data_IF_019183359878
#
_entry.id   IF_019183359878
#
_cell.length_a   1.000
_cell.length_b   1.000
_cell.length_c   1.000
_cell.angle_alpha   90.00
_cell.angle_beta   90.00
_cell.angle_gamma   90.00
#
_symmetry.space_group_name_H-M   'P 1'
#
loop_
_entity.id
_entity.type
_entity.pdbx_description
1 polymer ?
#
# COMPACT_ATOMS: atom_id res chain seq x y z
N UNK A 1 -3.01 -58.62 -16.95
CA UNK A 1 -3.05 -57.01 -15.51
C UNK A 1 -2.43 -55.74 -16.30
N UNK A 2 -3.78 -55.12 -16.23
CA UNK A 2 -3.35 -53.74 -16.80
C UNK A 2 -3.00 -52.81 -15.63
N UNK A 3 -2.08 -51.97 -15.70
CA UNK A 3 -1.56 -51.32 -14.84
C UNK A 3 -2.62 -50.15 -14.87
N UNK A 4 -3.07 -49.68 -14.09
CA UNK A 4 -3.79 -48.11 -14.53
C UNK A 4 -2.87 -47.02 -13.82
N UNK A 5 -1.80 -46.01 -14.55
CA UNK A 5 -1.26 -44.96 -14.13
C UNK A 5 -2.15 -44.03 -14.23
N UNK A 6 -2.37 -43.71 -12.65
CA UNK A 6 -2.88 -42.78 -12.08
C UNK A 6 -2.07 -41.32 -12.45
N UNK A 7 -2.18 -40.47 -13.10
CA UNK A 7 -1.74 -38.71 -13.45
C UNK A 7 -2.19 -38.06 -12.35
N UNK A 8 -1.59 -37.49 -10.92
CA UNK A 8 -2.06 -36.52 -10.37
C UNK A 8 -1.56 -35.45 -10.77
N UNK A 9 -2.70 -34.20 -11.37
CA UNK A 9 -2.24 -33.18 -12.04
C UNK A 9 -2.54 -32.43 -10.24
N UNK A 10 -0.84 -32.21 -9.87
CA UNK A 10 -0.99 -31.14 -8.96
C UNK A 10 -1.33 -29.65 -9.45
N UNK A 11 -2.47 -29.42 -9.00
CA UNK A 11 -2.94 -27.94 -9.84
C UNK A 11 -2.62 -26.73 -9.11
N UNK A 12 -1.24 -25.97 -9.96
CA UNK A 12 -0.95 -25.08 -9.42
C UNK A 12 -1.49 -23.75 -9.10
N UNK A 13 -2.13 -23.62 -7.91
CA UNK A 13 -3.33 -22.08 -7.68
C UNK A 13 -2.23 -20.91 -7.98
N UNK A 14 -2.62 -20.50 -9.09
CA UNK A 14 -2.33 -18.98 -9.64
C UNK A 14 -2.49 -18.25 -8.67
N UNK A 15 -2.00 -17.85 -7.69
CA UNK A 15 -2.36 -16.54 -7.22
C UNK A 15 -2.54 -15.40 -7.58
N UNK A 16 -3.69 -14.99 -7.85
CA UNK A 16 -3.96 -13.70 -8.69
C UNK A 16 -4.39 -12.68 -7.88
N UNK A 17 -3.81 -11.63 -7.60
CA UNK A 17 -3.99 -10.24 -7.28
C UNK A 17 -5.85 -10.29 -6.90
N UNK A 18 -6.45 -9.75 -5.88
CA UNK A 18 -7.96 -9.62 -5.61
C UNK A 18 -8.33 -8.06 -5.16
N UNK A 19 -8.56 -6.93 -5.73
CA UNK A 19 -8.94 -5.69 -4.94
C UNK A 19 -10.17 -5.98 -3.86
N UNK A 20 -10.75 -6.59 -3.88
CA UNK A 20 -11.93 -6.91 -2.71
C UNK A 20 -10.76 -7.55 -1.47
N UNK A 21 -10.35 -8.90 -1.59
CA UNK A 21 -9.10 -8.96 -0.66
C UNK A 21 -8.36 -8.03 -0.39
N UNK A 22 -7.67 -6.79 -0.42
CA UNK A 22 -6.90 -5.95 -0.77
C UNK A 22 -7.79 -4.83 0.54
N UNK A 23 -9.21 -4.73 0.30
CA UNK A 23 -9.74 -4.12 1.22
C UNK A 23 -10.24 -4.51 2.09
N UNK A 24 -10.29 -5.93 2.40
CA UNK A 24 -10.57 -6.56 3.65
C UNK A 24 -9.68 -6.50 4.41
N UNK A 25 -8.39 -6.72 4.25
CA UNK A 25 -6.61 -7.05 4.27
C UNK A 25 -6.69 -5.42 4.91
N UNK A 26 -6.70 -4.29 4.65
CA UNK A 26 -6.75 -3.19 5.03
C UNK A 26 -7.86 -2.98 5.98
N UNK A 27 -9.06 -3.27 6.13
CA UNK A 27 -10.31 -3.41 7.12
C UNK A 27 -9.58 -3.95 8.33
N UNK A 28 -9.14 -4.94 8.36
CA UNK A 28 -8.59 -5.82 9.48
C UNK A 28 -7.62 -5.41 10.22
N UNK A 29 -7.28 -4.10 9.67
CA UNK A 29 -6.46 -3.48 10.64
C UNK A 29 -7.00 -2.31 11.51
N UNK A 30 -8.34 -2.03 11.35
CA UNK A 30 -8.64 -1.49 12.12
C UNK A 30 -9.56 -2.13 13.72
N UNK A 31 -8.83 -1.14 14.32
CA UNK A 31 -8.92 -1.73 16.05
C UNK A 31 -7.54 -3.03 16.16
N UNK A 32 -6.60 -2.88 15.26
CA UNK A 32 -5.40 -3.72 15.31
C UNK A 32 -4.27 -2.32 15.23
N UNK A 33 -4.12 -1.62 14.59
CA UNK A 33 -3.20 -0.46 13.96
C UNK A 33 -4.05 0.97 15.53
N UNK A 34 -3.55 1.55 16.45
CA UNK A 34 -3.97 2.09 17.38
C UNK A 34 -3.54 3.38 17.16
N UNK A 35 -2.38 3.24 16.99
CA UNK A 35 -1.74 4.72 16.96
C UNK A 35 -1.31 5.20 15.40
N UNK A 36 -0.68 6.15 15.30
CA UNK A 36 -0.03 6.86 14.38
C UNK A 36 1.44 7.01 14.87
N UNK A 37 2.65 6.62 14.32
CA UNK A 37 3.89 6.74 15.15
C UNK A 37 5.21 6.70 13.33
N UNK A 38 5.38 8.04 13.45
CA UNK A 38 6.50 8.22 11.89
C UNK A 38 7.86 8.02 12.30
N UNK A 39 8.16 7.57 13.80
CA UNK A 39 9.25 7.42 14.13
C UNK A 39 10.19 6.30 13.40
N UNK A 40 11.74 6.91 12.82
CA UNK A 40 12.31 5.85 12.34
C UNK A 40 12.65 4.48 13.26
N UNK A 41 12.43 3.44 12.60
CA UNK A 41 12.90 1.90 13.13
C UNK A 41 13.57 1.31 12.44
N UNK A 42 14.48 0.61 12.80
CA UNK A 42 15.37 -0.65 12.53
C UNK A 42 14.55 -1.27 12.14
N UNK A 43 14.36 -2.31 10.80
CA UNK A 43 13.13 -3.47 10.63
C UNK A 43 14.25 -4.44 9.71
N UNK A 44 13.52 -5.61 9.71
CA UNK A 44 13.89 -6.98 8.98
C UNK A 44 13.60 -6.66 7.11
N UNK A 45 14.50 -7.10 6.62
CA UNK A 45 14.55 -6.92 5.51
C UNK A 45 14.39 -8.84 4.42
N UNK A 46 13.63 -9.08 3.80
CA UNK A 46 12.46 -8.26 3.09
C UNK A 46 10.88 -8.50 4.72
N UNK A 47 10.66 -7.87 3.97
CA UNK A 47 9.12 -8.12 4.87
C UNK A 47 9.44 -7.78 6.00
N UNK A 48 9.98 -6.56 6.45
CA UNK A 48 10.24 -5.68 8.47
C UNK A 48 9.05 -5.03 7.56
N UNK A 49 8.89 -5.11 9.40
CA UNK A 49 7.64 -4.25 9.81
C UNK A 49 7.64 -3.58 11.41
N UNK A 50 6.76 -2.44 11.86
CA UNK A 50 7.29 -1.66 12.76
C UNK A 50 5.91 -2.86 13.61
N UNK A 51 6.15 -2.36 15.05
CA UNK A 51 5.31 -3.07 15.72
C UNK A 51 3.70 -2.64 15.31
N UNK A 52 2.44 -3.88 15.16
CA UNK A 52 1.00 -3.89 14.63
C UNK A 52 0.31 -2.67 15.24
N UNK A 53 0.61 -2.25 16.42
CA UNK A 53 -0.59 -1.70 16.96
C UNK A 53 -0.10 -0.14 16.39
N UNK A 54 1.04 0.24 15.82
CA UNK A 54 1.65 1.36 15.54
C UNK A 54 1.64 1.30 13.85
N UNK A 55 1.61 2.81 13.44
CA UNK A 55 2.23 2.64 12.19
C UNK A 55 2.18 4.24 11.52
N UNK A 56 2.09 4.36 10.21
CA UNK A 56 1.70 5.65 9.67
C UNK A 56 0.62 5.49 8.32
N UNK A 57 -0.15 6.01 7.85
CA UNK A 57 -0.85 5.91 6.10
C UNK A 57 -0.05 4.84 5.12
N UNK A 58 0.60 4.90 5.05
CA UNK A 58 2.03 4.07 4.23
C UNK A 58 1.49 2.39 4.77
N UNK A 59 1.99 2.36 6.29
CA UNK A 59 1.87 1.02 6.97
C UNK A 59 0.88 0.26 6.32
N UNK A 60 -0.80 0.75 6.02
CA UNK A 60 -2.11 0.17 6.10
C UNK A 60 -1.84 -0.23 4.77
N UNK A 61 -1.18 0.57 3.26
CA UNK A 61 -1.33 -0.05 2.07
C UNK A 61 -0.10 -1.06 2.31
N UNK A 62 0.98 -1.16 2.81
CA UNK A 62 2.15 -2.07 3.21
C UNK A 62 1.46 -3.17 3.45
N UNK A 63 1.16 -3.44 4.50
CA UNK A 63 0.33 -4.32 5.31
C UNK A 63 -0.46 -5.21 4.81
N UNK A 64 -1.92 -4.40 4.13
CA UNK A 64 -2.88 -4.92 2.92
C UNK A 64 -2.11 -5.90 1.57
N UNK A 65 -1.21 -4.66 0.99
CA UNK A 65 -0.53 -5.37 -0.50
C UNK A 65 0.21 -6.71 -0.04
N UNK A 66 0.69 -6.64 1.62
CA UNK A 66 2.11 -7.70 2.04
C UNK A 66 0.88 -9.39 2.01
N UNK A 67 -0.12 -8.74 2.26
CA UNK A 67 -1.36 -10.25 2.51
C UNK A 67 -1.17 -10.93 1.54
N UNK A 68 -1.52 -9.84 0.06
CA UNK A 68 -1.62 -10.17 -1.08
C UNK A 68 0.02 -10.57 -1.25
N UNK A 69 0.75 -10.84 -1.23
CA UNK A 69 1.99 -11.55 -1.47
C UNK A 69 3.18 -10.40 -2.24
N UNK A 70 2.45 -9.27 -1.85
CA UNK A 70 3.26 -7.99 -2.63
C UNK A 70 3.74 -7.44 -1.61
N UNK A 71 5.56 -7.03 -1.36
CA UNK A 71 6.06 -6.46 -0.61
C UNK A 71 6.88 -5.54 -1.25
N UNK A 72 6.09 -4.29 -0.87
CA UNK A 72 6.29 -3.01 -1.16
C UNK A 72 7.83 -2.42 -0.75
N UNK A 73 8.39 -2.80 0.51
CA UNK A 73 9.35 -2.82 1.23
C UNK A 73 10.54 -3.13 -0.22
N UNK A 74 10.73 -4.20 -0.18
CA UNK A 74 11.27 -4.75 -1.29
C UNK A 74 11.69 -4.53 -2.64
N UNK A 75 10.55 -4.07 -3.18
CA UNK A 75 9.95 -3.67 -4.59
C UNK A 75 10.39 -2.73 -4.67
N UNK A 76 10.02 -1.47 -4.10
CA UNK A 76 10.49 0.10 -3.90
C UNK A 76 11.93 0.07 -3.54
N UNK A 77 12.78 -0.27 -2.90
CA UNK A 77 14.15 -0.22 -2.31
C UNK A 77 15.08 -1.15 -3.26
N UNK A 78 14.48 -1.96 -4.57
CA UNK A 78 15.23 -2.97 -5.68
C UNK A 78 14.54 -1.28 -6.55
N UNK A 79 13.97 -1.29 -7.07
CA UNK A 79 13.55 -0.39 -8.17
C UNK A 79 14.39 1.24 -7.42
N UNK A 80 14.32 1.54 -6.44
CA UNK A 80 14.96 2.48 -5.76
C UNK A 80 16.67 2.73 -5.95
N UNK A 81 16.82 1.24 -5.95
CA UNK A 81 18.68 1.12 -5.86
C UNK A 81 19.04 0.88 -7.74
N UNK A 82 17.71 1.11 -8.81
CA UNK A 82 17.99 0.92 -10.28
C UNK A 82 17.96 2.64 -10.52
N UNK A 83 17.22 3.02 -9.72
CA UNK A 83 16.34 4.53 -10.26
C UNK A 83 16.36 5.35 -9.42
N UNK A 84 17.54 5.43 -8.68
CA UNK A 84 17.68 6.43 -7.69
C UNK A 84 17.24 7.80 -7.99
N UNK A 85 17.74 8.36 -9.02
CA UNK A 85 17.27 9.80 -9.67
C UNK A 85 15.75 10.23 -10.14
N UNK A 86 15.22 9.01 -10.15
CA UNK A 86 13.56 9.40 -10.58
C UNK A 86 12.69 9.58 -9.54
N UNK A 87 13.03 9.41 -8.25
CA UNK A 87 12.73 9.62 -6.58
C UNK A 87 13.00 10.67 -6.36
N UNK A 88 11.83 11.32 -5.49
CA UNK A 88 12.08 12.50 -4.54
C UNK A 88 13.25 12.64 -3.47
N UNK A 89 13.70 13.43 -3.99
CA UNK A 89 15.26 13.33 -2.51
C UNK A 89 14.57 14.38 -1.69
N UNK A 90 13.32 14.33 -1.07
CA UNK A 90 13.47 15.24 0.06
C UNK A 90 13.56 14.49 1.40
N UNK A 91 13.92 14.93 2.62
CA UNK A 91 14.46 14.39 3.26
C UNK A 91 16.22 14.44 3.43
N UNK A 92 16.83 14.90 2.24
CA UNK A 92 17.97 14.46 2.58
C UNK A 92 18.80 13.53 2.44
N UNK A 93 17.62 12.53 1.27
CA UNK A 93 18.50 11.75 0.91
C UNK A 93 19.40 11.29 -0.12
N UNK A 94 20.68 10.40 0.14
CA UNK A 94 21.69 10.57 -0.80
C UNK A 94 21.66 9.08 -1.17
N UNK A 95 20.87 8.11 -0.34
CA UNK A 95 20.80 6.60 -0.92
C UNK A 95 19.70 5.90 -0.43
N UNK A 96 19.50 4.89 -0.82
CA UNK A 96 18.23 4.15 -0.29
C UNK A 96 18.01 3.64 1.14
N UNK A 97 17.11 3.72 1.67
CA UNK A 97 17.18 3.09 3.08
C UNK A 97 16.00 1.97 2.96
N UNK A 98 16.32 0.62 2.74
CA UNK A 98 15.40 -0.12 2.94
C UNK A 98 14.12 -0.17 4.11
N UNK A 99 14.73 0.70 5.51
CA UNK A 99 13.74 0.68 6.72
C UNK A 99 12.67 1.66 6.38
N UNK A 100 12.97 2.58 5.31
CA UNK A 100 11.51 3.93 5.42
C UNK A 100 11.38 4.34 4.16
N UNK A 101 12.12 3.88 2.85
CA UNK A 101 11.65 4.16 2.05
C UNK A 101 10.41 3.94 1.40
N UNK A 102 9.92 2.40 1.70
CA UNK A 102 8.40 2.00 1.36
C UNK A 102 7.50 2.62 2.37
N UNK A 103 8.07 3.34 3.50
CA UNK A 103 6.70 4.30 4.13
C UNK A 103 6.59 5.47 3.98
N UNK A 104 7.60 6.23 2.62
CA UNK A 104 7.16 7.26 2.36
C UNK A 104 6.23 7.42 0.96
N UNK A 105 5.28 8.40 0.99
CA UNK A 105 3.96 7.93 0.53
C UNK A 105 4.42 8.68 -0.87
N UNK A 106 5.49 9.42 -1.18
CA UNK A 106 5.91 9.99 -2.47
C UNK A 106 6.87 8.98 -2.85
N UNK A 107 7.30 8.24 -2.25
CA UNK A 107 8.56 7.01 -3.58
C UNK A 107 7.25 5.93 -3.53
N UNK A 108 6.23 5.59 -2.97
CA UNK A 108 5.09 4.72 -3.03
C UNK A 108 4.41 5.00 -4.59
N UNK A 109 3.84 6.11 -4.46
CA UNK A 109 3.40 7.66 -5.77
C UNK A 109 4.05 7.01 -6.90
N UNK A 110 5.68 7.18 -6.95
CA UNK A 110 6.72 7.45 -7.50
C UNK A 110 6.59 5.66 -8.44
N UNK A 111 6.70 5.08 -7.51
CA UNK A 111 6.91 3.40 -7.71
C UNK A 111 5.70 3.16 -8.81
N UNK A 112 4.61 3.33 -7.79
CA UNK A 112 3.35 2.78 -9.06
C UNK A 112 2.95 3.84 -10.02
N UNK A 113 3.62 4.89 -9.98
CA UNK A 113 3.44 5.39 -11.73
C UNK A 113 4.65 4.89 -12.29
N UNK A 114 5.90 4.53 -12.18
CA UNK A 114 6.47 4.15 -13.09
C UNK A 114 6.04 2.65 -13.16
N UNK A 115 5.63 1.71 -12.55
CA UNK A 115 4.80 0.26 -12.72
C UNK A 115 3.86 0.56 -13.80
N UNK A 116 3.09 1.89 -13.86
CA UNK A 116 1.61 2.07 -14.90
C UNK A 116 0.25 2.24 -14.37
N UNK A 117 0.66 1.87 -12.75
CA UNK A 117 -0.83 1.78 -11.77
C UNK A 117 -1.46 3.17 -11.97
N UNK A 118 -0.60 4.38 -12.52
CA UNK A 118 -1.63 5.54 -12.63
C UNK A 118 -2.95 5.32 -13.45
N UNK A 119 -4.10 5.75 -12.40
CA UNK A 119 -5.19 5.50 -13.88
C UNK A 119 -6.11 6.76 -13.60
N UNK A 120 -7.19 7.51 -14.28
CA UNK A 120 -8.11 8.69 -14.33
C UNK A 120 -9.41 8.48 -14.33
N UNK A 121 -9.62 7.10 -14.03
CA UNK A 121 -11.35 6.43 -14.17
C UNK A 121 -11.82 7.15 -12.69
N UNK A 122 -13.18 6.53 -12.81
CA UNK A 122 -13.48 6.73 -11.57
C UNK A 122 -13.08 5.11 -10.50
N UNK A 123 -13.03 6.09 -9.08
CA UNK A 123 -13.05 5.02 -8.01
C UNK A 123 -13.37 3.79 -7.80
N UNK A 124 -12.82 2.81 -7.75
CA UNK A 124 -12.85 1.68 -7.23
C UNK A 124 -12.35 1.17 -6.10
N UNK A 125 -13.39 -0.21 -5.95
CA UNK A 125 -13.05 -0.75 -4.30
C UNK A 125 -11.34 -1.32 -4.42
N UNK A 126 -10.79 -0.95 -3.71
CA UNK A 126 -9.20 -1.60 -3.53
C UNK A 126 -8.25 -0.54 -4.63
N UNK A 127 -8.49 0.39 -5.25
CA UNK A 127 -7.87 1.46 -5.62
C UNK A 127 -6.86 2.42 -4.43
N UNK A 128 -5.82 2.85 -4.84
CA UNK A 128 -5.04 3.70 -3.74
C UNK A 128 -4.97 4.93 -4.07
N UNK A 129 -5.12 5.96 -3.04
CA UNK A 129 -5.24 7.03 -3.62
C UNK A 129 -4.22 7.74 -2.25
N UNK A 130 -3.82 8.76 -3.27
CA UNK A 130 -2.30 9.97 -2.35
C UNK A 130 -3.05 11.22 -2.26
N UNK A 131 -2.74 11.93 -1.56
CA UNK A 131 -3.03 13.34 -1.08
C UNK A 131 -1.98 14.19 -0.69
N UNK A 132 -2.20 15.64 -1.15
CA UNK A 132 -1.34 16.60 -0.44
C UNK A 132 -2.63 17.57 0.84
N UNK A 133 -1.63 16.99 2.34
CA UNK A 133 -2.25 17.81 3.25
C UNK A 133 -2.24 19.01 3.47
N UNK A 134 -1.26 19.57 2.71
CA UNK A 134 -0.66 20.96 2.66
C UNK A 134 0.39 21.02 3.64
N UNK A 135 1.06 22.34 3.68
CA UNK A 135 2.07 22.19 5.33
C UNK A 135 3.86 21.26 4.22
N UNK A 136 3.72 20.34 3.29
CA UNK A 136 4.50 19.33 2.74
C UNK A 136 4.01 18.28 3.65
N UNK A 137 2.76 18.16 3.63
CA UNK A 137 2.42 16.56 4.25
C UNK A 137 1.78 16.02 3.02
N UNK A 138 2.05 14.44 3.05
CA UNK A 138 1.25 13.73 2.29
C UNK A 138 0.90 12.74 2.89
N UNK A 139 -0.09 12.00 2.21
CA UNK A 139 -1.20 11.45 2.78
C UNK A 139 -1.73 10.12 1.28
N UNK A 140 -1.84 8.81 2.17
CA UNK A 140 -2.27 7.69 1.42
C UNK A 140 -3.51 6.90 1.50
N UNK A 141 -3.70 6.24 1.21
CA UNK A 141 -5.35 5.19 1.78
C UNK A 141 -5.81 4.47 0.65
N UNK A 142 -6.54 3.31 0.84
CA UNK A 142 -7.00 2.31 0.00
C UNK A 142 -8.51 2.69 -0.17
N UNK A 143 -9.60 2.47 -1.46
CA UNK A 143 -10.57 3.13 -1.23
C UNK A 143 -11.35 1.91 -1.33
N UNK A 144 -12.48 2.32 -0.27
CA UNK A 144 -13.41 0.71 0.41
C UNK A 144 -14.47 0.64 -0.88
N UNK A 145 -14.95 -0.42 -0.26
CA UNK A 145 -16.13 -0.99 -0.85
C UNK A 145 -17.29 -0.02 -0.54
N UNK A 146 -17.16 0.33 0.54
CA UNK A 146 -18.37 0.75 1.64
C UNK A 146 -18.18 2.30 1.17
N UNK A 147 -19.39 2.99 1.13
CA UNK A 147 -19.69 4.57 0.64
C UNK A 147 -20.83 4.94 1.34
N UNK A 148 -20.69 6.62 1.63
CA UNK A 148 -21.07 7.57 2.43
C UNK A 148 -21.92 8.39 1.04
N UNK A 149 -23.28 8.08 0.62
CA UNK A 149 -23.61 8.78 -0.62
C UNK A 149 -23.25 8.24 -1.33
N UNK A 150 -22.84 8.74 -2.74
CA UNK A 150 -21.67 8.81 -3.48
C UNK A 150 -20.47 8.70 -3.72
N UNK A 151 -20.08 8.64 -2.34
CA UNK A 151 -18.54 9.03 -2.28
C UNK A 151 -17.79 7.48 -1.41
N UNK A 152 -17.19 6.99 -2.11
CA UNK A 152 -16.01 5.77 -1.39
C UNK A 152 -15.51 6.39 -0.21
N UNK A 153 -15.48 5.43 0.76
CA UNK A 153 -14.77 5.48 1.85
C UNK A 153 -13.27 5.23 2.26
N UNK A 154 -12.62 5.81 2.70
CA UNK A 154 -11.07 5.27 2.81
C UNK A 154 -10.61 5.14 3.77
N UNK A 155 -10.07 3.82 3.85
CA UNK A 155 -9.23 2.69 5.42
C UNK A 155 -7.43 3.42 5.12
N UNK A 156 -7.35 4.39 6.12
CA UNK A 156 -6.22 4.79 6.47
C UNK A 156 -5.74 4.86 7.42
N UNK A 157 -4.54 5.56 8.19
CA UNK A 157 -4.07 6.04 9.58
C UNK A 157 -3.76 7.56 9.38
N UNK A 158 -4.38 8.91 9.71
CA UNK A 158 -3.94 10.38 9.73
C UNK A 158 -3.91 10.70 11.51
N UNK A 159 -3.91 9.64 12.13
CA UNK A 159 -3.09 10.09 13.87
C UNK A 159 -4.10 9.19 14.97
N UNK A 160 -4.86 8.38 14.35
CA UNK A 160 -5.76 7.71 15.76
C UNK A 160 -6.34 6.41 15.13
N UNK A 161 -5.12 5.92 14.70
CA UNK A 161 -5.10 4.46 14.11
C UNK A 161 -6.05 4.49 12.93
N UNK A 162 -5.68 3.28 12.38
CA UNK A 162 -6.11 2.81 10.70
C UNK A 162 -8.04 2.95 11.61
N UNK A 163 -8.19 3.57 10.42
CA UNK A 163 -10.39 4.01 10.15
C UNK A 163 -10.37 4.12 9.17
N UNK A 164 -11.88 3.84 8.88
CA UNK A 164 -12.35 3.71 7.24
C UNK A 164 -13.36 4.90 7.63
N UNK A 165 -13.22 5.85 6.62
CA UNK A 165 -13.74 7.87 6.65
C UNK A 165 -14.13 8.04 5.73
N UNK A 166 -14.71 9.08 5.66
CA UNK A 166 -15.25 10.07 4.41
C UNK A 166 -14.27 10.66 4.11
N UNK A 167 -12.87 10.86 3.55
CA UNK A 167 -11.97 11.62 3.43
C UNK A 167 -11.42 11.85 1.43
N UNK A 168 -12.00 10.70 1.35
CA UNK A 168 -11.67 10.82 -0.30
C UNK A 168 -11.32 12.41 -1.43
N UNK A 169 -12.20 12.98 -0.96
CA UNK A 169 -12.70 14.56 -1.18
C UNK A 169 -12.25 15.81 -0.44
N UNK A 170 -11.51 15.40 0.82
CA UNK A 170 -11.24 16.17 2.13
C UNK A 170 -9.75 17.01 1.86
N UNK A 171 -9.32 16.67 1.34
CA UNK A 171 -7.68 16.81 0.05
C UNK A 171 -7.45 16.98 -1.07
N UNK A 172 -6.37 17.87 -1.58
CA UNK A 172 -6.04 17.85 -2.78
C UNK A 172 -5.89 16.60 -3.08
N UNK A 173 -6.36 15.66 -4.12
CA UNK A 173 -5.92 14.33 -4.60
C UNK A 173 -4.85 14.45 -5.48
N UNK A 174 -3.32 13.99 -5.09
CA UNK A 174 -1.98 13.51 -6.16
C UNK A 174 -1.73 12.93 -6.95
N UNK A 175 -2.13 11.55 -6.49
CA UNK A 175 -2.63 10.88 -7.60
C UNK A 175 -3.42 9.80 -7.13
N UNK A 176 -3.74 8.55 -8.17
CA UNK A 176 -5.08 7.31 -8.11
C UNK A 176 -4.41 6.35 -9.17
N UNK A 177 -4.24 4.99 -8.19
CA UNK A 177 -3.19 3.87 -8.24
C UNK A 177 -4.63 2.73 -8.54
N UNK A 178 -4.56 1.87 -9.54
CA UNK A 178 -5.34 0.62 -9.94
C UNK A 178 -3.80 -0.40 -10.06
N UNK A 179 -4.28 -1.50 -9.02
CA UNK A 179 -3.02 -2.91 -9.00
C UNK A 179 -3.83 -3.48 -9.55
N UNK A 180 -2.97 -4.47 -10.94
CA UNK A 180 -4.10 -5.22 -11.48
C UNK A 180 -3.32 -6.94 -11.13
#
# INVERSE_FOLDING_TARGET
>A
MHKILLVIFAGVSVWAFSPSALVNDARAQIGVTLRYDPSYSRIDYPMGDVAVEKGVCSDVVVRALRVQRIDLQRLIHEDMRANFAAYPRRWGAKTTDRNIDHRRVLNIATYFTRKGYAVRDEFAAGDIVTWDLGGGLTHIGIVSDRRKGDTPLIIHNIGHGTQEEDILRKFKITGHFRIY
#
